data_IF_183086938132
#
_entry.id   IF_183086938132
#
_cell.length_a   1.000
_cell.length_b   1.000
_cell.length_c   1.000
_cell.angle_alpha   90.00
_cell.angle_beta   90.00
_cell.angle_gamma   90.00
#
_symmetry.space_group_name_H-M   'P 1'
#
loop_
_entity.id
_entity.type
_entity.pdbx_description
1 polymer ?
#
# COMPACT_ATOMS: atom_id res chain seq x y z
N UNK A 1 -20.99 -54.31 6.56
CA UNK A 1 -20.78 -53.18 7.93
C UNK A 1 -19.56 -52.67 7.80
N UNK A 2 -18.60 -53.39 6.63
CA UNK A 2 -17.07 -53.06 6.27
C UNK A 2 -17.17 -51.88 4.94
N UNK A 3 -18.02 -51.71 4.79
CA UNK A 3 -17.73 -50.86 2.86
C UNK A 3 -18.18 -49.82 3.29
N UNK A 4 -19.26 -49.52 4.64
CA UNK A 4 -19.80 -47.64 5.32
C UNK A 4 -18.58 -46.98 5.54
N UNK A 5 -17.56 -47.90 6.26
CA UNK A 5 -16.56 -47.00 6.96
C UNK A 5 -15.40 -46.49 6.04
N UNK A 6 -15.17 -47.07 5.47
CA UNK A 6 -13.95 -46.60 4.16
C UNK A 6 -14.92 -45.22 3.52
N UNK A 7 -15.50 -45.02 3.15
CA UNK A 7 -16.21 -43.75 2.62
C UNK A 7 -16.68 -42.51 3.73
N UNK A 8 -16.26 -43.01 4.59
CA UNK A 8 -16.15 -41.86 6.23
C UNK A 8 -14.69 -41.41 5.96
N UNK A 9 -13.61 -41.89 5.86
CA UNK A 9 -12.52 -41.61 5.94
C UNK A 9 -11.84 -40.95 4.44
N UNK A 10 -12.44 -41.20 3.50
CA UNK A 10 -12.55 -40.59 2.07
C UNK A 10 -12.89 -38.65 2.35
N UNK A 11 -13.82 -38.89 3.13
CA UNK A 11 -14.59 -37.56 3.31
C UNK A 11 -13.91 -36.78 3.96
N UNK A 12 -13.16 -37.31 4.90
CA UNK A 12 -12.21 -36.55 6.07
C UNK A 12 -10.83 -36.04 5.26
N UNK A 13 -10.60 -36.44 4.33
CA UNK A 13 -9.55 -36.20 3.83
C UNK A 13 -9.23 -34.95 2.52
N UNK A 14 -10.56 -34.29 2.84
CA UNK A 14 -10.97 -33.07 1.85
C UNK A 14 -10.79 -31.87 2.46
N UNK A 15 -10.98 -32.05 3.61
CA UNK A 15 -11.20 -30.68 4.41
C UNK A 15 -9.63 -30.07 4.95
N UNK A 16 -8.78 -30.32 4.50
CA UNK A 16 -7.21 -29.31 4.37
C UNK A 16 -7.25 -28.89 3.54
N UNK A 17 -7.68 -27.82 3.67
CA UNK A 17 -7.55 -26.87 2.65
C UNK A 17 -6.78 -25.82 2.55
N UNK A 18 -6.00 -25.70 2.21
CA UNK A 18 -5.48 -24.14 1.60
C UNK A 18 -5.28 -23.12 2.76
N UNK A 19 -3.99 -23.23 3.75
CA UNK A 19 -3.91 -21.94 4.20
C UNK A 19 -2.81 -21.48 3.32
N UNK A 20 -3.91 -20.35 2.11
CA UNK A 20 -3.11 -19.62 1.67
C UNK A 20 -1.53 -18.78 2.36
N UNK A 21 -0.31 -18.85 2.07
CA UNK A 21 0.39 -17.68 3.09
C UNK A 21 -0.13 -16.21 3.06
N UNK A 22 -0.82 -16.01 3.76
CA UNK A 22 -1.33 -14.62 3.74
C UNK A 22 0.44 -14.17 3.92
N UNK A 23 0.35 -13.59 2.97
CA UNK A 23 2.23 -12.55 3.00
C UNK A 23 1.80 -11.87 4.25
N UNK A 24 3.06 -11.97 4.82
CA UNK A 24 3.17 -11.49 6.36
C UNK A 24 3.09 -10.42 6.21
N UNK A 25 2.49 -9.86 7.37
CA UNK A 25 2.14 -7.95 6.73
C UNK A 25 3.60 -7.60 7.51
N UNK A 26 4.24 -6.57 6.55
CA UNK A 26 5.63 -5.90 6.44
C UNK A 26 5.34 -5.66 8.24
N UNK A 27 6.45 -6.04 9.64
CA UNK A 27 6.76 -5.21 10.57
C UNK A 27 5.18 -4.64 11.21
N UNK A 28 4.17 -4.65 10.68
CA UNK A 28 3.17 -4.51 11.59
C UNK A 28 2.61 -2.53 10.91
N UNK A 29 3.42 -2.31 10.16
CA UNK A 29 2.86 -1.28 9.46
C UNK A 29 1.97 -1.61 8.43
N UNK A 30 0.75 -0.75 8.40
CA UNK A 30 -0.49 -1.38 7.02
C UNK A 30 -0.59 0.51 6.59
N UNK A 31 -0.93 0.04 5.17
CA UNK A 31 -2.08 1.45 4.91
C UNK A 31 -3.38 0.54 5.04
N UNK A 32 -4.14 1.44 5.37
CA UNK A 32 -5.59 1.45 6.05
C UNK A 32 -6.55 2.27 5.03
N UNK A 33 -6.27 3.24 4.51
CA UNK A 33 -6.76 3.82 3.23
C UNK A 33 -6.27 4.56 2.38
N UNK A 34 -6.91 4.73 1.17
CA UNK A 34 -6.10 5.86 0.39
C UNK A 34 -7.21 6.68 -0.11
N UNK A 35 -7.22 7.99 -0.35
CA UNK A 35 -7.93 8.82 -1.10
C UNK A 35 -7.32 9.23 -2.71
N UNK A 36 -7.84 9.33 -3.14
CA UNK A 36 -7.41 10.29 -4.35
C UNK A 36 -8.67 10.90 -5.66
N UNK A 37 -7.99 12.14 -5.90
CA UNK A 37 -8.87 13.44 -6.37
C UNK A 37 -7.68 13.77 -7.65
N UNK A 38 -8.61 13.91 -8.67
CA UNK A 38 -8.14 14.53 -9.87
C UNK A 38 -8.77 16.15 -10.03
N UNK A 39 -7.51 17.39 -10.03
CA UNK A 39 -7.83 18.00 -10.51
C UNK A 39 -6.81 18.87 -11.90
N UNK A 40 -7.41 20.25 -12.13
CA UNK A 40 -6.40 20.57 -13.11
C UNK A 40 -5.09 21.51 -13.24
N UNK A 41 -4.03 21.16 -13.40
CA UNK A 41 -2.87 21.61 -13.34
C UNK A 41 -2.84 23.58 -13.49
N UNK A 42 -2.56 24.49 -12.67
CA UNK A 42 -2.68 25.35 -12.74
C UNK A 42 -1.82 25.79 -13.82
N UNK A 43 -1.97 26.86 -15.04
CA UNK A 43 -1.28 27.09 -15.83
C UNK A 43 -1.47 25.99 -17.59
N UNK A 44 -1.81 24.99 -17.09
CA UNK A 44 -2.07 24.04 -18.27
C UNK A 44 -3.54 23.50 -18.77
N UNK A 45 -3.85 23.54 -19.71
CA UNK A 45 -4.80 22.71 -19.91
C UNK A 45 -4.81 21.23 -20.70
N UNK A 46 -3.84 20.92 -20.71
CA UNK A 46 -3.56 19.47 -21.02
C UNK A 46 -2.59 18.80 -20.11
N UNK A 47 -2.95 18.95 -19.02
CA UNK A 47 -2.13 18.26 -17.54
C UNK A 47 -3.16 18.54 -16.26
N UNK A 48 -2.90 17.43 -16.00
CA UNK A 48 -4.33 17.17 -15.05
C UNK A 48 -3.23 16.57 -13.34
N UNK A 49 -3.31 17.55 -12.62
CA UNK A 49 -2.69 17.11 -11.03
C UNK A 49 -3.75 15.87 -10.50
N UNK A 50 -3.16 14.63 -10.05
CA UNK A 50 -3.68 13.62 -9.32
C UNK A 50 -3.32 13.87 -8.06
N UNK A 51 -3.96 14.45 -6.85
CA UNK A 51 -3.80 14.22 -5.20
C UNK A 51 -4.03 12.89 -4.94
N UNK A 52 -3.12 12.85 -3.57
CA UNK A 52 -3.75 11.26 -2.93
C UNK A 52 -3.11 11.88 -1.76
N UNK A 53 -4.16 10.77 -0.72
CA UNK A 53 -3.85 11.17 0.38
C UNK A 53 -3.83 9.49 1.21
N UNK A 54 -2.79 8.99 1.79
CA UNK A 54 -2.78 7.64 1.95
C UNK A 54 -2.35 7.82 4.15
N UNK A 55 -3.36 6.99 4.81
CA UNK A 55 -3.24 6.44 5.73
C UNK A 55 -2.75 5.46 6.37
N UNK A 56 -1.73 5.60 6.82
CA UNK A 56 -0.50 4.40 7.58
C UNK A 56 -0.92 4.57 8.96
N UNK A 57 -1.13 3.06 9.58
CA UNK A 57 -1.22 2.32 10.74
C UNK A 57 0.13 1.86 11.35
N UNK A 58 0.81 2.46 12.55
CA UNK A 58 1.30 1.46 13.11
C UNK A 58 0.61 0.26 14.14
N UNK A 59 0.64 -0.66 13.58
CA UNK A 59 0.17 -1.50 14.70
C UNK A 59 0.77 -2.13 15.60
N UNK A 60 2.26 -1.82 15.74
CA UNK A 60 3.01 -2.41 16.90
C UNK A 60 3.52 -1.81 17.88
N UNK A 61 3.82 -1.92 19.00
CA UNK A 61 4.16 -1.92 20.59
C UNK A 61 5.28 -0.27 20.52
N UNK A 62 5.68 -0.53 19.20
CA UNK A 62 6.80 0.94 19.33
C UNK A 62 6.99 1.73 18.01
N UNK A 63 7.15 2.62 18.70
CA UNK A 63 7.44 4.16 17.47
C UNK A 63 8.68 3.69 16.54
N UNK A 64 8.20 4.33 14.92
CA UNK A 64 8.83 4.43 13.82
C UNK A 64 8.79 5.28 13.39
N UNK A 65 10.37 5.73 12.58
CA UNK A 65 10.81 6.87 11.81
C UNK A 65 10.12 6.76 9.99
N UNK A 66 9.56 7.21 10.00
CA UNK A 66 8.88 7.56 8.55
C UNK A 66 9.67 8.30 7.58
N UNK A 67 10.71 7.63 6.54
CA UNK A 67 11.69 8.87 5.72
C UNK A 67 10.55 9.27 5.07
N UNK A 68 10.44 8.63 4.05
CA UNK A 68 9.51 9.06 2.80
C UNK A 68 8.65 7.57 2.59
N UNK A 69 7.31 8.33 1.41
CA UNK A 69 6.30 7.00 0.72
C UNK A 69 6.67 7.55 -0.88
N UNK A 70 6.89 6.88 -1.58
CA UNK A 70 6.39 6.87 -2.70
C UNK A 70 5.53 5.51 -3.59
N UNK A 71 4.65 6.34 -4.37
CA UNK A 71 3.40 5.31 -5.15
C UNK A 71 3.95 4.64 -6.35
N UNK A 72 3.47 3.53 -6.06
CA UNK A 72 4.32 2.59 -7.97
C UNK A 72 2.61 2.80 -8.38
N UNK A 73 3.04 3.36 -9.87
CA UNK A 73 1.95 3.64 -10.26
C UNK A 73 1.44 2.63 -11.39
N UNK A 74 0.32 2.66 -11.65
CA UNK A 74 -0.39 1.58 -12.86
C UNK A 74 0.39 2.14 -14.16
N UNK A 75 0.43 1.31 -15.00
CA UNK A 75 0.89 1.56 -16.02
C UNK A 75 0.47 2.52 -17.01
N UNK A 76 -1.09 2.93 -17.18
CA UNK A 76 -1.47 3.87 -18.06
C UNK A 76 -1.47 5.00 -17.44
N UNK A 77 -1.00 5.28 -16.37
CA UNK A 77 -0.90 6.61 -15.26
C UNK A 77 1.13 6.88 -15.62
N UNK A 78 1.63 5.56 -15.20
CA UNK A 78 3.09 6.03 -15.63
C UNK A 78 3.42 6.74 -16.60
N UNK A 79 3.30 5.93 -17.55
CA UNK A 79 3.45 6.46 -19.68
C UNK A 79 2.64 7.67 -20.22
N UNK A 80 2.11 8.12 -18.87
CA UNK A 80 1.52 9.57 -18.99
C UNK A 80 2.29 10.67 -17.79
N UNK A 81 3.42 10.10 -17.25
CA UNK A 81 3.89 10.63 -16.20
C UNK A 81 4.70 12.16 -16.30
N UNK A 82 4.61 13.31 -16.32
CA UNK A 82 5.13 14.26 -16.13
C UNK A 82 6.24 14.74 -15.28
N UNK A 83 6.21 14.41 -14.18
CA UNK A 83 6.93 14.48 -12.63
C UNK A 83 7.81 13.50 -13.01
N UNK A 84 9.29 13.91 -12.39
CA UNK A 84 10.48 13.31 -11.99
C UNK A 84 10.64 12.39 -10.99
N UNK A 85 9.92 12.52 -10.05
CA UNK A 85 9.96 12.21 -8.67
C UNK A 85 8.61 12.11 -8.33
N UNK A 86 8.15 10.84 -7.67
CA UNK A 86 6.80 10.56 -7.27
C UNK A 86 7.31 10.58 -5.75
N UNK A 87 8.65 10.48 -5.20
CA UNK A 87 8.78 10.60 -3.67
C UNK A 87 8.18 11.84 -2.22
N UNK A 88 8.02 11.14 -1.38
CA UNK A 88 7.41 12.71 -0.73
C UNK A 88 7.89 12.27 0.51
N UNK A 89 9.04 12.95 0.80
CA UNK A 89 9.68 13.21 1.93
C UNK A 89 8.65 13.40 3.67
N UNK A 90 8.84 12.61 4.05
CA UNK A 90 8.19 12.82 5.25
C UNK A 90 8.83 13.05 6.87
N UNK A 91 10.02 12.38 6.90
CA UNK A 91 10.44 12.33 8.30
C UNK A 91 9.88 12.85 9.37
N UNK A 92 8.93 11.79 9.84
CA UNK A 92 8.36 11.97 10.99
C UNK A 92 8.27 10.35 11.99
N UNK A 93 8.05 11.00 12.79
CA UNK A 93 7.94 9.22 13.83
C UNK A 93 6.07 9.30 13.87
N UNK A 94 5.81 7.89 13.23
CA UNK A 94 4.63 7.33 13.41
C UNK A 94 4.34 6.36 14.93
N UNK A 95 3.82 7.33 15.56
CA UNK A 95 4.03 6.47 17.50
C UNK A 95 3.46 5.08 17.03
N UNK A 96 3.65 4.02 18.43
CA UNK A 96 2.66 2.84 18.35
C UNK A 96 1.75 3.23 18.49
N UNK A 97 0.89 2.52 17.95
CA UNK A 97 -0.83 2.38 17.94
C UNK A 97 -1.26 3.43 17.39
N UNK A 98 -0.66 3.96 15.90
CA UNK A 98 -1.14 5.39 16.21
C UNK A 98 -1.57 5.46 14.88
N UNK A 99 -1.63 6.24 14.08
CA UNK A 99 -2.13 6.71 12.47
C UNK A 99 -1.17 7.95 12.06
N UNK A 100 -1.11 7.69 10.92
CA UNK A 100 -0.53 9.14 10.48
C UNK A 100 -1.39 9.23 8.77
N UNK A 101 -1.70 10.03 8.29
CA UNK A 101 -1.78 10.42 6.83
C UNK A 101 -0.89 11.45 6.52
N UNK A 102 -0.40 11.17 5.11
CA UNK A 102 0.71 11.33 4.02
C UNK A 102 -0.33 11.51 2.83
N UNK A 103 0.06 12.83 2.38
CA UNK A 103 -0.90 13.65 1.05
C UNK A 103 0.64 13.95 0.02
N UNK A 104 0.55 13.46 -1.32
CA UNK A 104 1.28 13.77 -2.36
C UNK A 104 0.59 13.72 -3.39
N UNK A 105 1.02 14.36 -4.48
CA UNK A 105 0.76 14.59 -5.49
C UNK A 105 1.70 14.86 -6.88
N UNK A 106 0.93 14.62 -8.29
CA UNK A 106 1.65 14.21 -9.50
C UNK A 106 1.51 14.83 -10.66
N UNK A 107 2.03 15.36 -11.49
CA UNK A 107 1.33 15.06 -12.66
C UNK A 107 1.22 14.23 -14.03
N UNK A 108 -0.10 13.98 -14.68
CA UNK A 108 -0.06 13.45 -15.52
C UNK A 108 -0.02 14.22 -17.26
N UNK A 109 0.19 14.00 -18.14
CA UNK A 109 -0.05 14.21 -19.75
C UNK A 109 -1.62 14.40 -19.84
N UNK A 110 -2.64 14.87 -20.02
CA UNK A 110 -4.00 14.85 -20.27
C UNK A 110 -4.24 14.94 -21.80
N UNK A 111 -3.69 15.50 -22.68
CA UNK A 111 -3.46 15.90 -24.08
C UNK A 111 -4.41 14.46 -24.50
N UNK A 112 -5.79 15.00 -25.12
CA UNK A 112 -6.34 14.29 -26.02
C UNK A 112 -7.29 13.28 -25.03
N UNK A 113 -7.23 13.58 -23.95
CA UNK A 113 -8.24 12.82 -22.80
C UNK A 113 -9.10 13.94 -22.01
N UNK A 114 -10.21 13.15 -21.51
CA UNK A 114 -10.99 14.23 -20.44
C UNK A 114 -11.06 13.48 -19.16
N UNK A 115 -11.17 14.31 -18.05
CA UNK A 115 -11.15 14.03 -16.71
C UNK A 115 -11.67 12.69 -16.80
N UNK A 116 -13.03 12.73 -17.56
CA UNK A 116 -13.78 11.37 -17.32
C UNK A 116 -13.21 9.98 -17.45
N UNK A 117 -12.49 10.05 -18.81
CA UNK A 117 -11.46 8.87 -18.92
C UNK A 117 -10.32 9.10 -18.37
N UNK A 118 -9.33 9.79 -17.77
CA UNK A 118 -8.24 9.45 -16.57
C UNK A 118 -9.01 8.61 -15.21
N UNK A 119 -10.48 9.61 -15.11
CA UNK A 119 -11.03 8.45 -13.66
C UNK A 119 -11.15 7.14 -14.12
N UNK A 120 -11.73 6.51 -15.37
CA UNK A 120 -11.34 5.27 -15.65
C UNK A 120 -10.38 4.37 -16.12
N UNK A 121 -8.97 5.12 -15.22
CA UNK A 121 -7.69 4.20 -15.39
C UNK A 121 -7.68 3.87 -13.73
N UNK A 122 -8.55 3.72 -13.24
CA UNK A 122 -8.18 2.85 -12.14
C UNK A 122 -7.97 1.78 -12.17
N UNK A 123 -7.51 0.65 -10.96
CA UNK A 123 -6.44 1.42 -10.36
C UNK A 123 -5.27 2.59 -10.45
N UNK A 124 -5.32 3.73 -9.90
CA UNK A 124 -3.96 4.80 -9.98
C UNK A 124 -2.82 3.75 -9.57
N UNK A 125 -2.77 3.54 -8.69
CA UNK A 125 -1.70 3.00 -7.53
C UNK A 125 -2.04 1.10 -8.18
N UNK A 126 -0.84 0.43 -7.88
CA UNK A 126 -0.31 -0.93 -8.04
C UNK A 126 0.08 -1.23 -6.11
N UNK A 127 1.14 -0.22 -6.12
CA UNK A 127 1.27 -0.12 -4.51
C UNK A 127 1.98 1.08 -3.97
N UNK A 128 2.57 1.06 -3.04
CA UNK A 128 3.11 2.05 -2.12
C UNK A 128 4.50 1.56 -1.59
N UNK A 129 5.50 1.82 -1.83
CA UNK A 129 7.01 2.18 -1.04
C UNK A 129 7.21 2.89 0.21
N UNK A 130 7.33 1.96 1.30
CA UNK A 130 7.46 2.74 2.31
C UNK A 130 8.91 2.62 2.97
N UNK A 131 9.84 3.67 3.19
CA UNK A 131 10.75 3.80 4.08
C UNK A 131 10.48 4.06 5.23
N UNK A 132 11.15 3.05 6.31
CA UNK A 132 10.85 3.04 7.82
C UNK A 132 11.87 3.10 8.63
N UNK A 133 12.30 3.01 9.42
CA UNK A 133 13.16 2.05 10.72
C UNK A 133 12.54 1.89 11.72
N UNK A 134 12.72 0.82 11.79
CA UNK A 134 11.71 0.38 12.87
C UNK A 134 12.96 -1.02 13.99
N UNK A 135 12.98 -0.03 15.18
CA UNK A 135 13.42 -0.89 16.38
C UNK A 135 13.26 -1.79 16.60
N UNK A 136 13.77 -3.24 16.57
CA UNK A 136 13.70 -4.21 16.96
C UNK A 136 14.77 -4.47 18.38
N UNK A 137 13.83 -5.11 19.87
CA UNK A 137 13.98 -5.29 20.17
C UNK A 137 15.16 -6.61 20.42
N UNK A 138 16.80 -6.00 21.26
CA UNK A 138 17.47 -7.59 21.55
C UNK A 138 16.77 -8.53 21.90
N UNK A 139 16.90 -10.42 22.20
CA UNK A 139 16.87 -11.14 23.14
C UNK A 139 17.50 -10.92 23.88
N UNK A 140 17.02 -11.11 25.38
CA UNK A 140 17.70 -11.22 26.26
C UNK A 140 19.34 -11.77 26.34
N UNK A 141 20.27 -11.00 26.75
CA UNK A 141 21.45 -11.27 26.58
C UNK A 141 21.72 -12.41 27.42
N UNK A 142 21.80 -13.94 27.45
CA UNK A 142 22.37 -14.36 28.79
C UNK A 142 23.57 -14.11 29.52
N UNK A 143 23.68 -13.85 30.65
CA UNK A 143 24.76 -13.38 31.40
C UNK A 143 25.07 -14.34 31.54
N UNK A 144 26.95 -14.46 30.95
CA UNK A 144 28.27 -14.86 31.21
C UNK A 144 28.35 -14.88 33.21
#
# INVERSE_FOLDING_TARGET
MRKTILWIFILIALMTSSCSPALAPSAGIRITDVMVAIGGAEGSVDQQVISYEVTLQNATQNDVILHWLEPVLSEKISDRLVDDSLRVSVEKTLEANSSLIVAGQFKVDSSGVTKGQITSWEPFFKDMLVSIDLKLPLPPQAGG
#
